data_IF_604146283327
#
_entry.id   IF_604146283327
#
_cell.length_a   1.000
_cell.length_b   1.000
_cell.length_c   1.000
_cell.angle_alpha   90.00
_cell.angle_beta   90.00
_cell.angle_gamma   90.00
#
_symmetry.space_group_name_H-M   'P 1'
#
loop_
_entity.id
_entity.type
_entity.pdbx_description
1 polymer ?
#
# COMPACT_ATOMS: atom_id res chain seq x y z
N UNK A 1 21.22 -5.65 8.58
CA UNK A 1 20.45 -5.51 7.97
C UNK A 1 19.90 -3.31 7.38
N UNK A 2 19.55 -3.11 6.81
CA UNK A 2 18.98 -1.80 6.85
C UNK A 2 17.40 -2.12 6.79
N UNK A 3 16.61 -2.26 7.96
CA UNK A 3 14.84 -2.36 8.60
C UNK A 3 14.47 -1.05 8.58
N UNK A 4 13.08 -1.20 8.68
CA UNK A 4 11.90 0.03 9.22
C UNK A 4 12.51 0.79 8.59
N UNK A 5 13.02 1.17 7.15
CA UNK A 5 12.97 2.41 6.68
C UNK A 5 12.60 2.45 5.15
N UNK A 6 12.45 3.52 3.97
CA UNK A 6 12.13 3.75 3.18
C UNK A 6 13.47 3.97 2.48
N UNK A 7 13.43 3.24 1.39
CA UNK A 7 14.63 3.23 0.30
C UNK A 7 14.33 3.22 -1.20
N UNK A 8 15.49 3.87 -1.53
CA UNK A 8 15.72 3.73 -3.27
C UNK A 8 16.48 1.81 -3.63
N UNK A 9 15.50 1.56 -4.31
CA UNK A 9 15.94 0.30 -5.40
C UNK A 9 16.57 0.74 -6.06
N UNK A 10 17.80 -0.04 -6.50
CA UNK A 10 18.56 0.20 -7.79
C UNK A 10 18.78 -1.16 -8.70
N UNK A 11 19.50 -1.13 -9.91
CA UNK A 11 19.23 -2.28 -10.41
C UNK A 11 21.01 -2.29 -10.66
N UNK A 12 21.34 -3.35 -11.00
CA UNK A 12 23.10 -3.70 -10.61
C UNK A 12 24.18 -2.67 -11.60
N UNK A 13 23.36 -2.10 -12.27
CA UNK A 13 23.78 -0.51 -13.37
C UNK A 13 23.77 0.48 -12.31
N UNK A 14 23.49 0.34 -10.63
CA UNK A 14 22.85 1.80 -10.09
C UNK A 14 22.15 2.84 -10.83
N UNK A 15 21.25 1.91 -11.40
CA UNK A 15 20.32 2.96 -11.78
C UNK A 15 18.99 2.88 -11.14
N UNK A 16 18.11 3.95 -10.99
CA UNK A 16 16.96 3.91 -10.09
C UNK A 16 15.85 3.05 -10.29
N UNK A 17 15.56 1.90 -10.05
CA UNK A 17 14.19 1.52 -10.35
C UNK A 17 12.62 1.57 -9.63
N UNK A 18 12.90 2.72 -8.41
CA UNK A 18 12.01 3.40 -7.62
C UNK A 18 12.21 2.94 -6.28
N UNK A 19 11.12 3.58 -5.77
CA UNK A 19 11.12 3.28 -4.12
C UNK A 19 10.56 1.94 -3.29
N UNK A 20 10.85 1.73 -1.80
CA UNK A 20 10.79 0.62 -1.30
C UNK A 20 10.18 0.67 -0.03
N UNK A 21 9.17 0.61 0.70
CA UNK A 21 9.77 0.42 2.31
C UNK A 21 10.07 -1.19 2.73
N UNK A 22 11.76 -1.39 3.71
CA UNK A 22 11.60 -2.22 4.41
C UNK A 22 11.72 -2.62 5.61
N UNK A 23 10.98 -3.86 5.53
CA UNK A 23 10.27 -4.19 6.89
C UNK A 23 9.75 -5.57 6.99
N UNK A 24 10.53 -6.38 7.67
CA UNK A 24 9.98 -7.92 7.41
C UNK A 24 8.88 -8.21 7.88
N UNK A 25 8.27 -8.98 6.98
CA UNK A 25 6.83 -9.81 6.93
C UNK A 25 6.97 -10.85 6.23
N UNK A 26 6.40 -12.13 7.12
CA UNK A 26 6.86 -13.69 6.55
C UNK A 26 8.12 -13.69 6.14
N UNK A 27 7.94 -14.17 4.59
CA UNK A 27 9.18 -14.32 3.74
C UNK A 27 9.76 -13.36 3.33
N UNK A 28 8.93 -11.98 3.36
CA UNK A 28 9.19 -10.96 2.28
C UNK A 28 9.99 -10.06 3.31
N UNK A 29 10.49 -9.23 2.55
CA UNK A 29 11.74 -7.81 3.52
C UNK A 29 11.43 -6.66 3.14
N UNK A 30 10.07 -6.42 3.03
CA UNK A 30 9.59 -5.22 2.38
C UNK A 30 8.60 -5.01 1.05
N UNK A 31 7.86 -4.06 1.22
CA UNK A 31 7.30 -3.52 -0.33
C UNK A 31 7.56 -2.38 -1.41
N UNK A 32 7.47 -2.85 -2.43
CA UNK A 32 7.37 -1.93 -3.60
C UNK A 32 6.63 -1.28 -3.68
N UNK A 33 6.83 0.17 -3.89
CA UNK A 33 5.60 1.62 -3.53
C UNK A 33 5.68 1.99 -5.30
N UNK A 34 6.57 2.03 -5.82
CA UNK A 34 6.63 2.59 -7.06
C UNK A 34 7.73 3.63 -8.00
N UNK A 35 7.67 4.45 -8.66
CA UNK A 35 9.02 5.27 -8.70
C UNK A 35 8.06 6.93 -8.51
N UNK A 36 9.17 7.85 -8.13
CA UNK A 36 9.08 9.34 -7.59
C UNK A 36 8.24 9.39 -6.09
N UNK A 37 8.48 8.15 -5.61
CA UNK A 37 7.74 8.38 -3.97
C UNK A 37 9.20 8.85 -3.48
N UNK A 38 8.98 10.07 -2.61
CA UNK A 38 10.26 10.36 -1.89
C UNK A 38 10.15 10.31 -0.29
N UNK A 39 9.02 10.73 -0.04
CA UNK A 39 8.00 10.91 1.30
C UNK A 39 6.90 10.02 1.30
N UNK A 40 6.61 9.57 1.90
CA UNK A 40 4.94 9.18 2.64
C UNK A 40 4.26 9.74 3.57
N UNK A 41 3.80 11.09 2.70
CA UNK A 41 2.96 12.11 3.15
C UNK A 41 1.70 11.48 3.60
N UNK A 42 0.91 12.52 4.12
CA UNK A 42 -0.39 11.55 4.78
C UNK A 42 -1.47 11.74 3.49
N UNK A 43 -0.91 12.88 2.43
CA UNK A 43 -2.00 13.28 1.26
C UNK A 43 -1.19 11.99 0.07
N UNK A 44 0.14 11.33 0.71
CA UNK A 44 0.22 9.96 -0.32
C UNK A 44 -1.20 8.65 0.25
N UNK A 45 -1.15 8.64 1.29
CA UNK A 45 -2.31 7.60 2.11
C UNK A 45 -3.62 7.99 1.47
N UNK A 46 -3.74 9.15 1.63
CA UNK A 46 -5.23 9.76 1.28
C UNK A 46 -5.71 9.32 -0.19
N UNK A 47 -4.74 9.78 -0.96
CA UNK A 47 -5.14 9.27 -2.36
C UNK A 47 -5.21 7.81 -2.86
N UNK A 48 -4.31 7.22 -1.94
CA UNK A 48 -4.57 5.50 -1.92
C UNK A 48 -5.97 5.21 -1.06
N UNK A 49 -6.32 5.58 -0.20
CA UNK A 49 -7.74 5.18 0.45
C UNK A 49 -8.77 5.96 -0.42
N UNK A 50 -8.88 6.62 -0.93
CA UNK A 50 -9.91 7.12 -1.92
C UNK A 50 -9.89 6.59 -3.08
N UNK A 51 -8.82 5.72 -3.74
CA UNK A 51 -8.95 4.93 -4.65
C UNK A 51 -9.51 3.65 -4.08
N UNK A 52 -8.78 3.33 -3.40
CA UNK A 52 -9.43 2.05 -2.57
C UNK A 52 -10.97 2.12 -2.46
N UNK A 53 -11.57 3.26 -1.84
CA UNK A 53 -12.76 3.79 -2.03
C UNK A 53 -13.89 3.22 -2.86
N UNK A 54 -13.22 4.03 -4.02
CA UNK A 54 -13.78 4.23 -5.55
C UNK A 54 -13.97 2.50 -5.95
N UNK A 55 -12.75 1.98 -5.35
CA UNK A 55 -12.98 0.07 -6.11
C UNK A 55 -14.31 -0.58 -5.46
N UNK A 56 -14.62 0.09 -4.42
CA UNK A 56 -15.43 -1.16 -3.59
C UNK A 56 -17.16 0.20 -3.31
N UNK A 57 -17.36 0.88 -4.20
CA UNK A 57 -18.97 1.88 -3.94
C UNK A 57 -20.04 0.59 -4.09
N UNK A 58 -19.62 -0.69 -4.72
CA UNK A 58 -21.17 -1.52 -4.65
C UNK A 58 -20.98 -1.88 -3.07
N UNK A 59 -19.98 -2.25 -2.84
CA UNK A 59 -20.50 -2.86 -1.46
C UNK A 59 -20.48 -1.74 -0.14
N UNK A 60 -20.46 0.02 -0.63
CA UNK A 60 -20.84 0.98 0.09
C UNK A 60 -22.47 1.05 -0.17
N UNK A 61 -22.58 0.66 -1.18
CA UNK A 61 -23.84 0.61 -1.82
C UNK A 61 -25.21 -0.25 -1.62
N UNK A 62 -24.65 -1.11 -1.16
CA UNK A 62 -25.21 -2.35 -1.01
C UNK A 62 -26.25 -2.38 0.70
N UNK A 63 -27.33 -2.81 0.31
CA UNK A 63 -28.47 -3.06 2.03
C UNK A 63 -28.08 -4.01 3.04
N UNK A 64 -27.18 -4.96 2.13
CA UNK A 64 -27.27 -6.58 2.29
C UNK A 64 -25.88 -6.90 2.71
N UNK A 65 -24.86 -5.89 2.62
CA UNK A 65 -23.43 -5.79 3.04
C UNK A 65 -22.87 -5.11 3.97
N UNK A 66 -23.04 -5.30 5.19
CA UNK A 66 -22.24 -4.16 6.02
C UNK A 66 -20.77 -4.57 6.47
N UNK A 67 -20.34 -5.83 6.54
CA UNK A 67 -18.75 -6.23 6.42
C UNK A 67 -17.96 -6.61 5.29
N UNK A 68 -17.37 -5.53 5.47
CA UNK A 68 -16.12 -6.00 3.88
C UNK A 68 -14.22 -5.46 4.03
N UNK A 69 -13.90 -5.94 3.48
CA UNK A 69 -12.56 -5.13 3.02
C UNK A 69 -12.73 -3.69 2.25
N UNK A 70 -12.14 -2.94 3.12
CA UNK A 70 -11.66 -1.77 2.52
C UNK A 70 -10.75 -1.71 1.91
N UNK A 71 -9.46 -2.26 2.56
CA UNK A 71 -8.08 -2.15 1.87
C UNK A 71 -7.28 -3.26 1.78
N UNK A 72 -6.47 -3.68 0.80
CA UNK A 72 -5.79 -5.51 0.69
C UNK A 72 -4.75 -5.17 0.47
N UNK A 73 -3.69 -4.47 1.09
CA UNK A 73 -2.50 -4.37 0.95
C UNK A 73 -1.84 -4.10 -0.35
N UNK A 74 -0.79 -4.96 -1.16
CA UNK A 74 -0.31 -5.08 -2.50
C UNK A 74 -1.73 -4.73 -3.72
N UNK A 75 -2.57 -5.56 -3.16
CA UNK A 75 -3.83 -4.95 -4.20
C UNK A 75 -4.51 -3.28 -4.10
N UNK A 76 -4.24 -2.71 -3.24
CA UNK A 76 -4.24 -1.24 -3.15
C UNK A 76 -3.27 -0.44 -3.06
N UNK A 77 -2.23 -1.43 -3.40
CA UNK A 77 -0.96 -0.44 -3.72
C UNK A 77 -0.15 0.23 -2.57
N UNK A 78 -0.22 -0.53 -1.37
CA UNK A 78 0.24 -0.17 0.29
C UNK A 78 0.32 -1.43 0.76
N UNK A 79 1.45 -2.36 0.29
CA UNK A 79 1.66 -3.72 1.03
C UNK A 79 1.95 -3.46 2.51
N UNK A 80 1.32 -4.74 3.66
CA UNK A 80 1.55 -4.80 5.08
C UNK A 80 0.22 -3.95 5.76
N UNK A 81 -0.76 -3.08 4.49
CA UNK A 81 -2.20 -2.55 5.45
C UNK A 81 -2.59 -3.24 4.87
N UNK A 82 -4.01 -3.72 6.06
CA UNK A 82 -4.84 -4.20 5.78
C UNK A 82 -6.17 -3.16 6.76
N UNK A 83 -7.78 -2.75 6.02
CA UNK A 83 -8.81 -2.42 6.52
C UNK A 83 -9.89 -2.92 6.16
N UNK A 84 -10.73 -3.13 7.36
CA UNK A 84 -11.75 -4.17 7.35
C UNK A 84 -12.95 -3.17 8.24
N UNK A 85 -13.96 -2.81 7.56
CA UNK A 85 -14.75 -1.96 7.99
C UNK A 85 -16.54 -3.03 8.30
N UNK A 86 -16.19 -3.20 9.62
CA UNK A 86 -17.59 -3.67 10.36
C UNK A 86 -18.84 -2.84 10.91
N UNK A 87 -19.68 -2.49 10.34
CA UNK A 87 -20.21 -1.78 10.67
C UNK A 87 -21.93 -2.38 11.44
#
# INVERSE_FOLDING_TARGET
PVLDQLVQLVNQSHQVIGTAYVSKQNKGIGWYLGKGIEHLTVSYFVSLFEAAKQRRTDFSNSDFTNAYRVFNQDGDHFGGLTIDLYK
#
